data_IF_535169787794
#
_entry.id   IF_535169787794
#
_cell.length_a   1.000
_cell.length_b   1.000
_cell.length_c   1.000
_cell.angle_alpha   90.00
_cell.angle_beta   90.00
_cell.angle_gamma   90.00
#
_symmetry.space_group_name_H-M   'P 1'
#
loop_
_entity.id
_entity.type
_entity.pdbx_description
1 polymer ?
#
# COMPACT_ATOMS: atom_id res chain seq x y z
N UNK A 1 0.50 2.73 -21.52
CA UNK A 1 -0.67 2.67 -20.58
C UNK A 1 -0.76 1.47 -19.97
N UNK A 2 -0.12 1.22 -18.81
CA UNK A 2 -0.86 -0.34 -17.83
C UNK A 2 -0.04 0.16 -16.74
N UNK A 3 -1.73 0.41 -15.70
CA UNK A 3 -1.39 1.00 -14.44
C UNK A 3 -1.80 -0.42 -13.81
N UNK A 4 -0.50 -0.78 -13.18
CA UNK A 4 -0.42 -1.75 -12.84
C UNK A 4 -1.02 -1.56 -11.44
N UNK A 5 -2.81 -1.96 -11.35
CA UNK A 5 -3.33 -1.79 -10.32
C UNK A 5 -2.78 -2.96 -9.10
N UNK A 6 -2.89 -1.85 -7.83
CA UNK A 6 -1.67 -2.41 -7.09
C UNK A 6 -3.40 -2.73 -5.41
N UNK A 7 -4.37 -3.02 -6.39
CA UNK A 7 -5.55 -2.99 -5.64
C UNK A 7 -6.11 -4.79 -5.16
N UNK A 8 -5.40 -5.09 -4.48
CA UNK A 8 -5.80 -6.68 -4.06
C UNK A 8 -4.50 -7.09 -3.21
N UNK A 9 -4.03 -6.93 -2.14
CA UNK A 9 -3.93 -7.51 -0.98
C UNK A 9 -4.42 -7.72 -0.16
N UNK A 10 -5.28 -8.99 -0.37
CA UNK A 10 -6.66 -9.36 0.31
C UNK A 10 -6.17 -9.76 1.44
N UNK A 11 -6.56 -9.28 2.92
CA UNK A 11 -6.77 -9.79 3.78
C UNK A 11 -6.80 -11.28 4.15
N UNK A 12 -6.02 -11.87 4.58
CA UNK A 12 -6.16 -13.60 4.25
C UNK A 12 -7.57 -13.71 5.68
N UNK A 13 -8.33 -13.60 5.87
CA UNK A 13 -9.15 -14.10 6.30
C UNK A 13 -9.16 -15.73 6.64
N UNK A 14 -8.65 -16.25 7.88
CA UNK A 14 -8.77 -17.37 7.98
C UNK A 14 -9.98 -18.35 7.73
N UNK A 15 -10.41 -18.77 6.89
CA UNK A 15 -11.56 -19.46 6.78
C UNK A 15 -10.95 -21.09 7.28
N UNK A 16 -11.45 -21.39 8.68
CA UNK A 16 -11.21 -22.46 9.14
C UNK A 16 -12.93 -23.03 9.12
N UNK A 17 -13.04 -23.66 8.09
CA UNK A 17 -14.82 -24.67 7.96
C UNK A 17 -14.74 -25.32 9.73
N UNK A 18 -15.44 -24.77 10.88
CA UNK A 18 -15.39 -25.42 11.95
C UNK A 18 -16.60 -26.96 11.27
N UNK A 19 -16.02 -27.60 11.16
CA UNK A 19 -17.13 -29.11 10.81
C UNK A 19 -17.95 -29.15 11.93
N UNK A 20 -18.86 -28.83 11.84
CA UNK A 20 -19.76 -29.11 12.61
C UNK A 20 -20.62 -30.31 11.99
N UNK A 21 -19.97 -31.84 13.20
CA UNK A 21 -20.56 -32.56 13.04
C UNK A 21 -22.18 -32.70 12.97
N UNK A 22 -22.54 -33.28 12.09
CA UNK A 22 -24.39 -32.86 12.15
C UNK A 22 -24.59 -34.64 12.77
N UNK A 23 -24.51 -34.38 14.17
CA UNK A 23 -25.96 -34.95 14.85
C UNK A 23 -26.97 -34.56 14.98
N UNK A 24 -28.23 -35.09 13.88
CA UNK A 24 -29.72 -34.83 13.98
C UNK A 24 -30.63 -35.45 15.09
N UNK A 25 -30.59 -35.08 16.07
CA UNK A 25 -31.40 -35.46 17.27
C UNK A 25 -32.17 -34.18 18.09
N UNK A 26 -33.79 -34.68 17.68
CA UNK A 26 -34.73 -33.88 18.18
C UNK A 26 -34.85 -32.79 18.14
N UNK A 27 -36.36 -31.94 17.83
CA UNK A 27 -37.21 -30.99 17.79
C UNK A 27 -36.73 -30.50 19.43
N UNK A 28 -36.37 -29.46 19.87
CA UNK A 28 -36.90 -28.75 20.89
C UNK A 28 -36.98 -27.23 20.23
N UNK A 29 -38.62 -27.20 20.47
CA UNK A 29 -39.57 -25.46 20.39
C UNK A 29 -38.40 -24.74 21.44
N UNK A 30 -37.42 -23.95 20.89
CA UNK A 30 -37.08 -22.58 21.79
C UNK A 30 -38.03 -21.72 21.81
N UNK A 31 -39.29 -21.80 23.02
CA UNK A 31 -39.73 -20.91 23.53
C UNK A 31 -39.09 -19.88 24.21
N UNK A 32 -39.23 -18.84 23.46
CA UNK A 32 -38.36 -17.22 23.41
C UNK A 32 -37.70 -17.24 25.04
N UNK A 33 -36.52 -17.27 24.62
CA UNK A 33 -35.21 -17.12 25.67
C UNK A 33 -35.95 -15.43 25.45
N UNK A 34 -35.57 -14.79 26.58
CA UNK A 34 -35.83 -13.75 27.18
C UNK A 34 -34.28 -13.32 27.11
N UNK A 35 -33.54 -13.12 25.97
CA UNK A 35 -32.36 -12.13 25.63
C UNK A 35 -32.63 -10.94 26.25
N UNK A 36 -32.45 -11.16 27.63
CA UNK A 36 -32.14 -9.38 28.43
C UNK A 36 -30.84 -8.83 27.25
N UNK A 37 -30.93 -7.36 26.46
CA UNK A 37 -30.73 -7.01 25.66
C UNK A 37 -29.64 -6.23 25.99
N UNK A 38 -28.54 -7.38 26.47
CA UNK A 38 -27.11 -6.49 26.64
C UNK A 38 -26.17 -5.66 26.36
N UNK A 39 -26.02 -4.35 26.78
CA UNK A 39 -25.47 -3.08 26.07
C UNK A 39 -24.31 -3.59 26.01
N UNK A 40 -23.96 -4.00 24.61
CA UNK A 40 -22.42 -4.21 24.35
C UNK A 40 -21.89 -3.02 24.25
N UNK A 41 -20.39 -2.78 24.00
CA UNK A 41 -19.63 -1.85 24.21
C UNK A 41 -19.62 -1.64 22.56
N UNK A 42 -20.00 -0.42 21.80
CA UNK A 42 -19.86 0.09 20.41
C UNK A 42 -18.58 0.13 19.79
N UNK A 43 -17.61 0.59 20.45
CA UNK A 43 -16.26 1.24 20.12
C UNK A 43 -14.50 1.10 21.16
N UNK A 44 -14.00 0.64 20.60
CA UNK A 44 -12.87 0.72 21.23
C UNK A 44 -11.49 0.49 20.79
N UNK A 45 -10.63 1.74 20.95
CA UNK A 45 -9.03 1.66 20.29
C UNK A 45 -7.85 0.87 21.35
N UNK A 46 -8.44 0.73 22.31
CA UNK A 46 -7.52 0.10 23.86
C UNK A 46 -6.18 -0.42 23.20
N UNK A 47 -6.37 -1.70 22.55
CA UNK A 47 -5.59 -2.37 22.29
C UNK A 47 -4.58 -2.01 20.91
N UNK A 48 -5.09 -1.33 20.28
CA UNK A 48 -4.73 -0.34 18.81
C UNK A 48 -3.34 -0.17 18.99
N UNK A 49 -2.80 1.23 19.73
CA UNK A 49 -1.47 1.29 20.00
C UNK A 49 -0.56 0.13 20.99
N UNK A 50 -0.98 -0.30 21.14
CA UNK A 50 -0.16 -1.35 21.56
C UNK A 50 0.10 -2.46 20.67
N UNK A 51 -0.76 -2.68 19.79
CA UNK A 51 -0.34 -3.42 18.63
C UNK A 51 0.42 -3.03 17.54
N UNK A 52 0.29 -1.33 17.21
CA UNK A 52 0.73 -0.91 16.50
C UNK A 52 2.54 -1.02 16.56
N UNK A 53 2.10 -0.57 18.45
CA UNK A 53 3.87 -0.68 18.88
C UNK A 53 4.37 -1.83 18.58
N UNK A 54 4.25 -3.09 18.72
CA UNK A 54 4.88 -4.39 18.60
C UNK A 54 5.85 -4.56 17.74
N UNK A 55 5.06 -3.67 16.02
CA UNK A 55 6.11 -4.33 15.21
C UNK A 55 6.94 -3.12 14.98
N UNK A 56 6.85 -1.96 15.50
CA UNK A 56 7.12 -0.77 15.30
C UNK A 56 6.34 0.19 14.39
N UNK A 57 6.29 1.31 14.59
CA UNK A 57 5.64 2.02 13.39
C UNK A 57 6.81 2.32 12.79
N UNK A 58 6.70 2.05 11.58
CA UNK A 58 8.05 2.39 10.40
C UNK A 58 7.76 3.48 10.00
N UNK A 59 8.57 4.29 9.80
CA UNK A 59 8.94 5.52 8.77
C UNK A 59 9.37 5.28 7.54
N UNK A 60 8.22 5.68 6.46
CA UNK A 60 8.36 5.38 5.02
C UNK A 60 9.93 5.67 4.34
N UNK A 61 10.50 4.47 3.66
CA UNK A 61 11.70 4.80 3.02
C UNK A 61 11.98 5.95 2.38
N UNK A 62 13.20 7.08 2.24
CA UNK A 62 13.37 8.07 1.60
C UNK A 62 14.59 7.76 0.34
N UNK A 63 14.18 7.99 -0.37
CA UNK A 63 15.00 7.01 -1.72
C UNK A 63 15.75 8.42 -2.20
N UNK A 64 17.22 8.21 -2.96
CA UNK A 64 17.66 9.28 -3.55
C UNK A 64 17.00 10.02 -4.58
N UNK A 65 16.23 9.09 -5.37
CA UNK A 65 15.36 9.78 -6.60
C UNK A 65 14.23 9.00 -6.02
N UNK A 66 13.26 10.47 -6.41
CA UNK A 66 11.55 10.32 -5.84
C UNK A 66 10.66 9.94 -7.55
N UNK A 67 9.83 9.66 -7.25
CA UNK A 67 8.75 9.35 -8.51
C UNK A 67 8.57 10.58 -9.38
N UNK A 68 8.73 11.04 -10.67
CA UNK A 68 7.79 12.22 -11.24
C UNK A 68 6.67 12.01 -11.14
N UNK A 69 6.30 11.04 -10.32
CA UNK A 69 4.16 11.23 -10.32
C UNK A 69 4.07 12.56 -10.09
N UNK A 70 2.70 13.28 -10.45
CA UNK A 70 2.16 14.42 -10.58
C UNK A 70 3.08 15.61 -10.66
N UNK A 71 4.07 15.50 -11.65
CA UNK A 71 4.48 16.43 -11.59
C UNK A 71 3.58 17.11 -13.31
N UNK A 72 3.92 18.37 -13.90
CA UNK A 72 3.16 18.93 -14.82
C UNK A 72 3.31 18.04 -16.21
N UNK A 73 2.54 17.51 -16.82
CA UNK A 73 3.10 17.17 -18.33
C UNK A 73 3.80 17.98 -19.08
N UNK A 74 3.64 19.21 -18.90
CA UNK A 74 4.54 20.17 -20.09
C UNK A 74 5.81 19.88 -19.61
N UNK A 75 5.91 19.92 -18.39
CA UNK A 75 7.43 19.95 -18.23
C UNK A 75 7.99 18.57 -18.31
N UNK A 76 7.32 17.57 -17.88
CA UNK A 76 7.57 16.27 -18.53
C UNK A 76 7.93 15.91 -19.82
N UNK A 77 7.40 16.61 -20.51
CA UNK A 77 7.31 16.68 -22.15
C UNK A 77 9.02 17.40 -22.53
N UNK A 78 8.63 18.64 -21.74
CA UNK A 78 10.28 18.97 -22.03
C UNK A 78 11.76 18.50 -21.52
N UNK A 79 11.67 17.54 -20.39
CA UNK A 79 12.64 17.05 -19.86
C UNK A 79 13.07 16.11 -20.60
N UNK A 80 11.88 14.82 -21.66
CA UNK A 80 12.05 14.00 -21.99
C UNK A 80 12.86 14.72 -23.40
N UNK A 81 12.37 15.91 -23.78
CA UNK A 81 13.15 16.24 -25.23
C UNK A 81 14.70 16.56 -25.28
N UNK A 82 15.03 17.50 -23.63
CA UNK A 82 16.28 17.83 -23.50
C UNK A 82 16.83 16.67 -22.90
N UNK A 83 16.49 15.52 -22.22
CA UNK A 83 17.15 14.19 -21.90
C UNK A 83 17.62 13.29 -23.31
N UNK A 84 16.49 13.32 -23.93
CA UNK A 84 17.10 12.60 -25.08
C UNK A 84 17.76 12.97 -26.76
N UNK A 85 18.32 14.18 -26.30
CA UNK A 85 18.54 15.10 -27.65
C UNK A 85 20.31 15.15 -27.08
N UNK A 86 20.39 15.36 -25.41
CA UNK A 86 21.61 15.76 -25.00
C UNK A 86 23.00 15.03 -25.21
N UNK A 87 23.34 13.76 -25.67
CA UNK A 87 23.97 13.21 -26.45
C UNK A 87 25.12 13.58 -27.58
N UNK A 88 24.27 13.86 -28.21
CA UNK A 88 24.96 15.20 -29.19
C UNK A 88 25.88 16.51 -28.38
N UNK A 89 25.13 16.91 -27.84
CA UNK A 89 25.80 18.18 -26.99
C UNK A 89 27.15 17.44 -25.53
N UNK A 90 26.96 16.54 -25.56
CA UNK A 90 27.79 16.00 -24.44
C UNK A 90 28.79 15.62 -24.79
N UNK A 91 29.34 15.26 -25.86
CA UNK A 91 30.33 15.08 -26.79
C UNK A 91 31.66 16.43 -26.73
N UNK A 92 30.40 17.26 -27.49
CA UNK A 92 31.28 18.57 -27.66
C UNK A 92 31.18 19.52 -26.00
N UNK A 93 30.82 19.30 -25.13
CA UNK A 93 30.87 19.63 -23.71
C UNK A 93 32.49 18.65 -23.08
N UNK A 94 32.36 17.39 -23.54
CA UNK A 94 33.40 16.69 -23.08
C UNK A 94 34.56 16.86 -23.60
N UNK A 95 34.85 17.51 -24.58
CA UNK A 95 36.17 17.74 -25.53
C UNK A 95 36.35 19.50 -25.14
N UNK A 96 35.68 20.07 -24.69
CA UNK A 96 35.84 21.65 -24.53
C UNK A 96 36.56 21.41 -22.68
N UNK A 97 35.50 20.47 -21.82
CA UNK A 97 36.04 20.09 -20.68
C UNK A 97 37.63 19.82 -21.33
N UNK A 98 37.95 18.68 -21.95
CA UNK A 98 39.61 18.17 -21.72
C UNK A 98 40.72 18.86 -22.08
N UNK A 99 39.79 20.05 -23.04
CA UNK A 99 40.77 21.12 -23.60
C UNK A 99 40.74 22.37 -22.08
N UNK A 100 40.10 22.21 -21.52
CA UNK A 100 40.13 23.08 -20.26
C UNK A 100 41.05 23.09 -18.72
N UNK A 101 41.26 21.33 -18.83
CA UNK A 101 42.02 21.15 -17.54
C UNK A 101 43.32 20.73 -18.01
N UNK A 102 43.95 21.35 -18.78
CA UNK A 102 44.91 21.61 -19.67
C UNK A 102 45.93 22.47 -19.48
#
# INVERSE_FOLDING_TARGET
>A
MTVVDRSSVEPKVCEKPIQCCVKVSTVRNPSHVDVKMVKQKNHTARNNTVKAHRNGIKKPKIHRFTSTRGLDPKFLRNQHWAKKFDKKHRNRKNKNKACAEE
#
